data_IF_898021180232
#
_entry.id   IF_898021180232
#
_cell.length_a   1.000
_cell.length_b   1.000
_cell.length_c   1.000
_cell.angle_alpha   90.00
_cell.angle_beta   90.00
_cell.angle_gamma   90.00
#
_symmetry.space_group_name_H-M   'P 1'
#
loop_
_entity.id
_entity.type
_entity.pdbx_description
1 polymer ?
#
# COMPACT_ATOMS: atom_id res chain seq x y z
N UNK A 1 9.73 -6.11 -4.74
CA UNK A 1 10.39 -5.34 -3.56
C UNK A 1 11.46 -3.81 -4.71
N UNK A 2 11.44 -4.43 -5.27
CA UNK A 2 12.28 -3.16 -6.15
C UNK A 2 11.98 -1.84 -6.63
N UNK A 3 10.40 -2.29 -7.00
CA UNK A 3 9.83 -1.00 -6.98
C UNK A 3 9.61 -0.36 -6.17
N UNK A 4 9.67 -0.52 -5.03
CA UNK A 4 8.88 0.40 -3.55
C UNK A 4 10.81 0.72 -3.05
N UNK A 5 11.51 0.26 -3.37
CA UNK A 5 13.28 0.26 -2.76
C UNK A 5 13.49 2.14 -2.70
N UNK A 6 13.22 2.82 -4.20
CA UNK A 6 13.32 4.11 -4.25
C UNK A 6 12.71 5.22 -3.24
N UNK A 7 11.74 3.98 -2.96
CA UNK A 7 10.51 5.10 -1.68
C UNK A 7 11.38 5.35 -0.23
N UNK A 8 12.26 4.70 0.27
CA UNK A 8 12.55 4.54 1.50
C UNK A 8 11.89 3.69 2.57
N UNK A 9 11.58 4.38 3.78
CA UNK A 9 10.38 4.26 4.46
C UNK A 9 8.77 4.78 4.83
N UNK A 10 8.66 5.46 3.39
CA UNK A 10 7.75 6.21 2.89
C UNK A 10 6.80 5.12 2.55
N UNK A 11 7.35 3.79 1.69
CA UNK A 11 6.32 2.55 1.55
C UNK A 11 6.94 1.44 2.06
N UNK A 12 5.91 0.85 2.50
CA UNK A 12 6.09 -0.55 3.17
C UNK A 12 5.40 -1.51 2.13
N UNK A 13 5.72 -3.22 2.35
CA UNK A 13 4.87 -4.57 1.69
C UNK A 13 4.14 -4.53 2.99
N UNK A 14 3.09 -4.10 2.93
CA UNK A 14 1.55 -4.28 3.77
C UNK A 14 1.56 -5.86 3.58
N UNK A 15 1.14 -6.39 2.20
CA UNK A 15 1.24 -8.20 2.09
C UNK A 15 1.63 -8.66 0.74
N UNK A 16 1.66 -10.02 0.87
CA UNK A 16 1.63 -10.91 -0.30
C UNK A 16 1.12 -11.65 -0.82
N UNK A 17 0.02 -11.40 -1.43
CA UNK A 17 -1.05 -12.18 -1.38
C UNK A 17 -0.78 -13.52 -2.67
N UNK A 18 0.66 -13.27 -3.33
CA UNK A 18 0.91 -14.16 -4.31
C UNK A 18 2.07 -13.91 -5.56
N UNK A 19 2.47 -14.29 -5.97
CA UNK A 19 3.45 -14.28 -6.91
C UNK A 19 3.41 -12.88 -7.91
N UNK A 20 2.15 -12.59 -8.29
CA UNK A 20 1.14 -11.32 -8.76
C UNK A 20 0.83 -10.30 -7.90
N UNK A 21 0.32 -10.57 -7.11
CA UNK A 21 -0.44 -9.75 -6.43
C UNK A 21 0.04 -9.61 -5.02
N UNK A 22 0.35 -8.08 -4.72
CA UNK A 22 0.98 -7.47 -3.05
C UNK A 22 0.86 -6.03 -2.75
N UNK A 23 0.18 -6.01 -1.75
CA UNK A 23 -0.28 -4.77 -1.03
C UNK A 23 1.23 -3.85 -0.55
N UNK A 24 0.65 -2.42 -1.21
CA UNK A 24 2.04 -1.66 -0.66
C UNK A 24 0.96 -0.76 0.29
N UNK A 25 1.77 0.19 1.34
CA UNK A 25 1.04 0.98 2.60
C UNK A 25 2.13 1.75 2.25
N UNK A 26 1.65 3.05 2.75
CA UNK A 26 2.41 4.23 3.05
C UNK A 26 2.18 5.33 3.14
N UNK A 27 2.87 6.71 2.82
CA UNK A 27 2.80 8.01 2.68
C UNK A 27 1.70 7.86 1.46
N UNK A 28 0.55 8.67 1.64
CA UNK A 28 -0.25 9.30 0.41
C UNK A 28 0.45 9.32 -0.67
N UNK A 29 1.07 10.83 -0.70
CA UNK A 29 2.20 11.15 -1.61
C UNK A 29 2.54 10.08 -2.15
N UNK A 30 3.67 9.46 -1.61
CA UNK A 30 4.51 7.98 -2.35
C UNK A 30 3.87 7.19 -2.68
N UNK A 31 2.04 6.70 -2.49
CA UNK A 31 1.52 5.75 -3.17
C UNK A 31 0.72 6.82 -4.38
N UNK A 32 0.64 7.57 -4.35
CA UNK A 32 0.40 8.30 -5.69
C UNK A 32 1.85 8.51 -6.94
N UNK A 33 2.74 8.70 -6.31
CA UNK A 33 4.21 8.49 -7.22
C UNK A 33 4.10 7.10 -7.54
N UNK A 34 3.77 6.25 -6.85
CA UNK A 34 3.65 4.91 -7.05
C UNK A 34 2.77 4.26 -8.57
N UNK A 35 1.29 5.18 -8.10
CA UNK A 35 0.10 4.42 -8.61
C UNK A 35 0.81 4.89 -10.18
N UNK A 36 1.54 6.59 -10.71
CA UNK A 36 1.47 7.06 -11.80
C UNK A 36 2.40 6.01 -12.50
N UNK A 37 3.98 6.00 -11.58
CA UNK A 37 4.94 5.21 -12.41
C UNK A 37 4.05 3.74 -12.87
N UNK A 38 3.18 3.04 -12.10
CA UNK A 38 3.06 1.77 -12.48
C UNK A 38 1.83 1.90 -13.44
N UNK A 39 0.97 2.93 -13.76
CA UNK A 39 0.07 3.00 -15.03
C UNK A 39 1.16 3.06 -16.12
N UNK A 40 2.27 3.90 -16.43
CA UNK A 40 3.39 4.60 -17.20
C UNK A 40 3.86 3.17 -17.52
N UNK A 41 3.85 1.67 -16.97
CA UNK A 41 4.68 0.32 -17.17
C UNK A 41 2.74 -0.61 -17.53
N UNK A 42 2.27 0.24 -17.74
CA UNK A 42 0.75 -0.71 -17.88
C UNK A 42 0.70 -2.04 -17.26
N UNK A 43 1.07 -1.73 -15.72
CA UNK A 43 0.69 -2.33 -14.63
C UNK A 43 -0.64 -2.67 -13.91
N UNK A 44 -1.44 -3.76 -13.89
CA UNK A 44 -2.83 -3.41 -13.25
C UNK A 44 -2.40 -3.17 -11.75
N UNK A 45 -2.84 -1.73 -11.66
CA UNK A 45 -2.91 -1.34 -10.12
C UNK A 45 -4.34 -0.79 -9.55
N UNK A 46 -4.61 -1.21 -9.21
CA UNK A 46 -6.25 -0.80 -7.64
C UNK A 46 -5.45 -0.37 -6.46
N UNK A 47 -6.33 1.42 -6.62
CA UNK A 47 -5.81 1.77 -4.76
C UNK A 47 -6.62 1.54 -4.16
N UNK A 48 -6.55 1.29 -3.10
CA UNK A 48 -7.55 0.76 -1.99
C UNK A 48 -7.35 1.61 -0.98
N UNK A 49 -8.74 2.68 -0.92
CA UNK A 49 -8.86 3.45 -0.17
C UNK A 49 -9.15 3.16 1.06
N UNK A 50 -7.80 2.60 2.03
CA UNK A 50 -8.09 2.22 3.65
C UNK A 50 -7.84 3.81 4.06
N UNK A 51 -8.64 4.25 4.76
CA UNK A 51 -8.76 5.39 5.55
C UNK A 51 -8.11 5.04 7.28
N UNK A 52 -7.25 3.86 6.78
CA UNK A 52 -6.63 4.14 8.21
C UNK A 52 -4.82 4.25 7.85
N UNK A 53 -4.11 5.30 8.10
CA UNK A 53 -3.23 5.52 8.74
C UNK A 53 -3.08 4.55 9.58
N UNK A 54 -2.79 3.66 9.67
CA UNK A 54 -1.97 2.76 11.03
C UNK A 54 -1.03 2.85 11.33
N UNK A 55 -0.20 4.03 11.19
CA UNK A 55 1.21 5.03 12.00
C UNK A 55 0.73 6.38 12.32
N UNK A 56 -0.46 7.03 12.67
CA UNK A 56 -0.80 7.84 13.76
C UNK A 56 -1.62 7.11 15.20
N UNK A 57 -1.25 6.93 15.99
CA UNK A 57 -1.53 6.78 17.21
C UNK A 57 -3.35 6.68 17.52
N UNK A 58 -3.95 6.03 16.61
CA UNK A 58 -5.64 6.60 16.84
C UNK A 58 -6.59 5.80 16.43
N UNK A 59 -6.01 3.91 15.40
CA UNK A 59 -7.34 3.14 15.43
C UNK A 59 -6.86 1.70 15.96
N UNK A 60 -6.70 1.49 17.53
CA UNK A 60 -7.04 0.39 18.08
C UNK A 60 -8.53 0.37 18.01
N UNK A 61 -8.83 -0.01 17.20
CA UNK A 61 -10.31 -0.41 17.43
C UNK A 61 -10.38 -0.98 15.14
N UNK A 62 -10.87 -2.02 14.95
CA UNK A 62 -11.57 -2.93 14.84
C UNK A 62 -10.82 -4.03 14.86
N UNK A 63 -10.95 -5.44 15.82
CA UNK A 63 -10.74 -6.69 15.39
C UNK A 63 -12.67 -7.22 15.34
N UNK A 64 -12.67 -7.77 15.11
CA UNK A 64 -14.03 -8.06 14.90
C UNK A 64 -15.16 -7.68 13.87
N UNK A 65 -15.74 -8.47 12.85
CA UNK A 65 -15.82 -9.65 12.22
C UNK A 65 -15.31 -10.12 11.16
N UNK A 66 -15.29 -11.96 11.09
CA UNK A 66 -15.65 -12.94 10.83
C UNK A 66 -15.62 -13.63 11.24
N UNK A 67 -16.75 -14.67 11.97
CA UNK A 67 -16.95 -15.65 12.50
C UNK A 67 -18.11 -15.83 11.41
#
# INVERSE_FOLDING_TARGET
RARIEGFGERLAVAAVNGPSSTVVSGEPAALDELLAALEGEEVRVRRIAVDYASHSSHVESIREELL
#
